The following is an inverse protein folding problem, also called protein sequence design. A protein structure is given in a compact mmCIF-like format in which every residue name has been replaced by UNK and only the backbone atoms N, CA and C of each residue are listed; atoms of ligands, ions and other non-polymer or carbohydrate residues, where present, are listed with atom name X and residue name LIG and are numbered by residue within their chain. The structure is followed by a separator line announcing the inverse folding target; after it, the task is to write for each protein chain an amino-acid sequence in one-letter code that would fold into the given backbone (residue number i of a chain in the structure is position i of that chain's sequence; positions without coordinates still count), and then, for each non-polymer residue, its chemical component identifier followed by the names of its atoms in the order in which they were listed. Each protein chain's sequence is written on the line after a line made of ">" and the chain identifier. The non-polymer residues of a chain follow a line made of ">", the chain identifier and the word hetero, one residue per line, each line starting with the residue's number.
data_IF_257348026057
#
_entry.id   IF_257348026057
#
_cell.length_a   1.000
_cell.length_b   1.000
_cell.length_c   1.000
_cell.angle_alpha   90.00
_cell.angle_beta   90.00
_cell.angle_gamma   90.00
#
_symmetry.space_group_name_H-M   'P 1'
#
loop_
_entity.id
_entity.type
_entity.pdbx_description
1 polymer ?
#
# COMPACT_ATOMS: atom_id res chain seq x y z
N UNK A 1 11.20 72.58 -22.90
CA UNK A 1 10.69 73.05 -21.78
C UNK A 1 10.34 72.37 -20.69
N UNK A 2 10.80 72.19 -19.58
CA UNK A 2 11.02 71.06 -18.24
C UNK A 2 9.18 71.41 -18.61
N UNK A 3 8.40 70.57 -17.92
CA UNK A 3 6.98 70.42 -17.10
C UNK A 3 6.72 71.25 -16.38
N UNK A 4 5.94 72.64 -16.41
CA UNK A 4 5.97 73.20 -15.48
C UNK A 4 4.68 73.31 -14.66
N UNK A 5 4.39 72.51 -14.43
CA UNK A 5 2.89 71.72 -14.15
C UNK A 5 3.24 70.57 -12.55
N UNK A 6 4.17 70.08 -13.10
CA UNK A 6 4.62 68.81 -12.31
C UNK A 6 3.50 67.46 -12.16
N UNK A 7 2.43 67.63 -12.76
CA UNK A 7 1.75 66.90 -13.58
C UNK A 7 1.84 65.83 -13.98
N UNK A 8 1.86 64.71 -13.59
CA UNK A 8 1.83 63.52 -14.17
C UNK A 8 0.95 62.79 -14.99
N UNK A 9 0.76 62.35 -16.49
CA UNK A 9 -0.54 61.95 -17.18
C UNK A 9 -1.33 61.34 -16.85
N UNK A 10 -1.33 60.91 -14.99
CA UNK A 10 -2.40 59.81 -14.17
C UNK A 10 -3.14 60.55 -13.36
N UNK A 11 -2.90 62.15 -12.77
CA UNK A 11 -3.84 62.49 -11.82
C UNK A 11 -3.05 61.87 -10.68
N UNK A 12 -3.69 63.31 -9.19
CA UNK A 12 -3.30 63.05 -8.16
C UNK A 12 -3.67 61.89 -7.62
N UNK A 13 -3.15 60.73 -6.99
CA UNK A 13 -3.60 59.44 -6.53
C UNK A 13 -3.69 59.83 -5.05
N UNK A 14 -4.94 59.48 -5.15
CA UNK A 14 -4.91 59.10 -3.20
C UNK A 14 -3.59 57.71 -2.58
N UNK A 15 -3.00 58.15 -1.90
CA UNK A 15 -2.20 56.70 -1.68
C UNK A 15 -2.51 56.61 0.39
N UNK A 16 -3.13 55.15 0.20
CA UNK A 16 -2.86 54.87 1.57
C UNK A 16 -1.89 55.38 2.56
N UNK A 17 -2.07 55.56 4.02
CA UNK A 17 -0.79 55.63 4.86
C UNK A 17 0.15 54.53 4.85
N UNK A 18 1.34 54.65 5.11
CA UNK A 18 2.58 54.40 4.71
C UNK A 18 2.72 52.41 5.17
N UNK A 19 2.44 52.66 6.76
CA UNK A 19 2.23 51.51 7.77
C UNK A 19 1.05 50.62 6.73
N UNK A 20 0.01 51.11 6.15
CA UNK A 20 -1.18 50.04 5.66
C UNK A 20 -0.93 49.50 4.24
N UNK A 21 -0.18 50.59 3.47
CA UNK A 21 0.49 50.02 2.33
C UNK A 21 1.52 49.22 2.64
N UNK A 22 2.24 49.46 3.35
CA UNK A 22 3.32 48.17 4.24
C UNK A 22 3.16 46.73 3.91
N UNK A 23 2.45 47.05 5.24
CA UNK A 23 1.38 45.66 5.44
C UNK A 23 1.09 45.09 4.06
N UNK A 24 0.02 45.77 3.21
CA UNK A 24 -0.14 44.89 2.14
C UNK A 24 0.70 44.43 0.88
N UNK A 25 1.47 45.42 1.02
CA UNK A 25 2.97 44.73 0.09
C UNK A 25 3.64 43.81 0.95
N UNK A 26 3.89 43.82 1.76
CA UNK A 26 4.42 42.46 2.82
C UNK A 26 3.51 41.06 2.07
N UNK A 27 2.08 41.59 2.30
CA UNK A 27 1.03 40.26 2.06
C UNK A 27 1.23 39.93 0.95
N UNK A 28 1.33 40.74 -0.24
CA UNK A 28 1.48 40.12 -1.47
C UNK A 28 2.75 39.49 -1.56
N UNK A 29 3.83 39.59 -0.95
CA UNK A 29 5.39 38.91 -1.29
C UNK A 29 4.91 37.62 -0.63
N UNK A 30 4.69 37.87 0.91
CA UNK A 30 4.14 36.49 1.01
C UNK A 30 3.13 35.53 0.04
N UNK A 31 2.25 35.80 -0.21
CA UNK A 31 1.30 35.10 -1.47
C UNK A 31 2.52 34.64 -2.41
N UNK A 32 3.62 35.36 -2.36
CA UNK A 32 4.29 34.76 -3.88
C UNK A 32 3.81 35.36 -5.03
N UNK A 33 2.71 37.02 -5.16
CA UNK A 33 2.58 37.35 -6.16
C UNK A 33 3.47 38.16 -6.86
N UNK A 34 2.84 37.88 -8.55
CA UNK A 34 3.76 38.67 -9.72
C UNK A 34 3.69 39.81 -9.56
N UNK A 35 4.20 41.32 -10.25
CA UNK A 35 4.74 42.32 -10.38
C UNK A 35 3.08 42.74 -10.86
N UNK A 36 2.54 42.37 -11.88
CA UNK A 36 1.08 42.43 -12.46
C UNK A 36 0.06 41.75 -11.48
N UNK A 37 0.24 40.79 -10.64
CA UNK A 37 -0.91 40.69 -9.71
C UNK A 37 -0.83 41.65 -8.68
N UNK A 38 -0.15 42.09 -8.03
CA UNK A 38 0.39 43.02 -7.02
C UNK A 38 -0.15 43.81 -7.80
N UNK A 39 -0.45 44.75 -8.48
CA UNK A 39 -0.97 45.63 -9.05
C UNK A 39 -2.06 45.87 -9.07
N UNK A 40 -2.80 44.59 -9.80
CA UNK A 40 -3.98 44.55 -9.71
C UNK A 40 -4.88 43.90 -8.01
N UNK A 41 -3.99 43.68 -7.17
CA UNK A 41 -4.35 43.62 -5.93
C UNK A 41 -4.34 44.98 -5.12
N UNK A 42 -3.24 45.94 -5.15
CA UNK A 42 -3.40 47.56 -4.88
C UNK A 42 -4.18 48.23 -6.23
N UNK A 43 -4.73 47.81 -6.84
CA UNK A 43 -6.38 48.25 -7.55
C UNK A 43 -7.26 47.79 -6.78
N UNK A 44 -7.51 46.77 -6.60
CA UNK A 44 -9.03 46.16 -5.90
C UNK A 44 -8.43 46.81 -3.68
N UNK A 45 -7.65 46.54 -3.68
CA UNK A 45 -7.72 46.74 -2.17
C UNK A 45 -7.48 47.80 -1.90
N UNK A 46 -6.90 48.87 -2.22
CA UNK A 46 -6.70 50.68 -2.13
C UNK A 46 -7.30 51.43 -3.12
N UNK A 47 -7.85 51.04 -4.09
CA UNK A 47 -8.01 51.82 -5.47
C UNK A 47 -6.72 52.44 -6.38
N UNK A 48 -5.84 51.68 -6.08
CA UNK A 48 -4.05 52.15 -6.67
C UNK A 48 -3.74 51.72 -7.47
N UNK A 49 -4.11 52.38 -8.78
CA UNK A 49 -3.12 52.18 -10.25
C UNK A 49 -2.19 52.68 -10.21
N UNK A 50 -1.36 51.84 -10.02
CA UNK A 50 0.50 52.42 -10.25
C UNK A 50 0.86 52.02 -11.36
N UNK A 51 2.30 52.29 -12.10
CA UNK A 51 3.22 51.27 -12.78
C UNK A 51 3.99 50.55 -12.20
N UNK A 52 4.98 49.45 -12.61
CA UNK A 52 5.30 48.66 -12.36
C UNK A 52 6.53 49.32 -11.81
N UNK A 53 7.29 50.47 -12.78
CA UNK A 53 8.30 51.58 -11.88
C UNK A 53 7.75 51.92 -10.59
N UNK A 54 6.74 52.87 -10.42
CA UNK A 54 6.60 53.00 -9.33
C UNK A 54 6.02 52.24 -8.18
N UNK A 55 5.95 50.86 -8.43
CA UNK A 55 5.75 49.99 -7.26
C UNK A 55 6.95 49.15 -6.92
N UNK A 56 7.96 49.44 -7.38
CA UNK A 56 9.31 48.88 -7.24
C UNK A 56 9.78 49.95 -6.72
N UNK A 57 9.36 51.39 -6.55
CA UNK A 57 10.35 52.78 -6.11
C UNK A 57 9.30 52.83 -4.44
N UNK A 58 7.97 52.57 -4.43
CA UNK A 58 7.58 52.42 -3.27
C UNK A 58 7.87 51.46 -2.40
N UNK A 59 8.14 50.06 -2.60
CA UNK A 59 8.64 48.68 -2.16
C UNK A 59 10.25 49.02 -1.64
N UNK A 60 10.88 50.11 -2.28
CA UNK A 60 12.08 50.41 -1.64
C UNK A 60 12.17 51.63 -0.70
N UNK A 61 11.41 52.42 -1.13
CA UNK A 61 11.00 53.54 -0.23
C UNK A 61 10.88 53.16 1.32
N UNK A 62 9.83 51.76 1.20
CA UNK A 62 9.47 51.06 2.49
C UNK A 62 9.74 49.68 2.98
N UNK A 63 11.28 49.84 2.83
CA UNK A 63 12.03 48.90 2.87
C UNK A 63 11.04 47.43 2.54
N UNK A 64 10.25 47.12 1.83
CA UNK A 64 9.66 45.69 1.58
C UNK A 64 10.79 44.65 1.55
N UNK A 65 10.69 43.58 1.87
CA UNK A 65 11.70 42.58 1.61
C UNK A 65 11.76 41.83 0.31
N UNK A 66 12.00 41.58 -0.78
CA UNK A 66 11.89 41.28 -1.81
C UNK A 66 12.69 39.90 -1.94
N UNK A 67 12.62 38.64 -2.65
CA UNK A 67 13.22 37.82 -3.33
C UNK A 67 14.78 38.02 -3.91
N UNK A 68 14.82 39.17 -4.56
CA UNK A 68 16.56 40.11 -5.15
C UNK A 68 16.70 40.88 -3.79
N UNK A 69 16.13 41.37 -2.76
CA UNK A 69 16.75 41.89 -1.89
C UNK A 69 15.87 41.61 0.00
N UNK A 70 16.60 40.32 0.22
CA UNK A 70 15.81 39.57 1.02
C UNK A 70 15.92 40.60 2.58
N UNK A 71 16.55 41.57 3.06
CA UNK A 71 16.88 42.10 3.93
C UNK A 71 17.49 41.19 5.28
N UNK A 72 18.16 40.15 5.07
CA UNK A 72 19.28 39.46 5.81
C UNK A 72 20.02 39.62 5.18
N UNK A 73 21.24 39.12 5.84
CA UNK A 73 22.36 39.06 5.94
C UNK A 73 23.03 38.03 4.79
N UNK A 74 23.78 37.60 4.09
CA UNK A 74 23.99 36.31 3.29
C UNK A 74 24.52 35.21 4.01
N UNK A 75 25.39 35.65 5.10
CA UNK A 75 25.29 34.06 5.53
C UNK A 75 24.20 33.46 6.43
N UNK A 76 23.56 34.44 6.85
CA UNK A 76 22.21 34.22 8.27
C UNK A 76 21.04 33.48 6.95
N UNK A 77 20.71 33.77 5.76
CA UNK A 77 20.60 33.07 4.66
C UNK A 77 20.31 31.98 4.52
N UNK A 78 22.18 31.79 4.23
CA UNK A 78 22.57 30.19 3.92
C UNK A 78 22.52 29.08 5.21
N UNK A 79 22.66 29.59 6.57
CA UNK A 79 22.56 29.15 8.15
C UNK A 79 21.12 28.56 7.79
N UNK A 80 19.87 29.74 7.46
CA UNK A 80 18.59 28.97 7.15
C UNK A 80 17.99 27.89 6.42
N UNK A 81 18.77 27.92 5.10
CA UNK A 81 18.47 27.35 4.06
C UNK A 81 19.06 25.93 4.27
N UNK A 82 20.50 25.84 5.10
CA UNK A 82 21.03 24.89 5.56
C UNK A 82 19.80 23.75 6.54
N UNK A 83 19.99 24.41 7.22
CA UNK A 83 19.03 23.76 8.94
C UNK A 83 17.89 23.37 7.95
N UNK A 84 16.96 23.90 6.91
CA UNK A 84 15.85 23.77 6.64
C UNK A 84 15.70 22.40 5.96
N UNK A 85 17.03 22.13 4.78
CA UNK A 85 17.70 21.55 4.30
C UNK A 85 17.89 20.03 4.91
N UNK A 86 18.89 20.21 6.36
CA UNK A 86 18.73 19.35 7.21
C UNK A 86 17.67 18.48 7.74
N UNK A 87 16.81 19.36 8.57
CA UNK A 87 15.18 18.71 8.29
C UNK A 87 14.81 18.01 7.37
N UNK A 88 15.06 17.73 6.32
CA UNK A 88 14.02 16.86 4.92
C UNK A 88 14.81 15.48 5.45
N UNK A 89 15.10 14.80 6.45
CA UNK A 89 15.54 13.35 6.36
C UNK A 89 15.50 12.97 5.21
N UNK A 90 14.12 12.52 4.61
CA UNK A 90 14.09 11.72 3.54
C UNK A 90 14.68 12.64 2.10
N UNK A 91 14.85 13.76 1.98
CA UNK A 91 15.48 14.06 1.05
C UNK A 91 14.73 14.62 -0.24
N UNK A 92 13.40 14.37 -0.24
CA UNK A 92 12.25 14.49 -1.18
C UNK A 92 11.93 15.62 -1.64
N UNK A 93 12.79 16.80 -0.51
CA UNK A 93 11.80 18.02 -0.94
C UNK A 93 12.92 19.10 -1.77
N UNK A 94 12.34 19.15 -2.65
CA UNK A 94 12.77 19.51 -4.32
C UNK A 94 13.10 21.31 -3.63
N UNK A 95 14.25 22.35 -4.28
CA UNK A 95 14.36 23.53 -4.15
C UNK A 95 13.25 24.41 -3.79
N UNK A 96 12.24 24.16 -4.59
CA UNK A 96 11.31 25.15 -4.54
C UNK A 96 10.15 24.68 -3.64
N UNK A 97 10.15 23.74 -2.87
CA UNK A 97 9.52 23.35 -1.29
C UNK A 97 10.10 23.94 -0.59
N UNK A 98 11.61 23.62 -0.44
CA UNK A 98 12.11 24.13 0.62
C UNK A 98 12.44 25.78 0.54
N UNK A 99 12.70 26.46 -0.65
CA UNK A 99 12.38 28.13 -1.00
C UNK A 99 10.70 28.26 -0.37
N UNK A 100 9.72 27.75 -0.64
CA UNK A 100 8.47 27.54 0.01
C UNK A 100 7.94 28.18 2.00
N UNK A 101 8.83 26.91 1.95
CA UNK A 101 8.49 26.93 3.33
C UNK A 101 9.52 27.86 4.37
N UNK A 102 10.56 28.63 3.53
CA UNK A 102 11.29 29.01 4.42
C UNK A 102 10.47 30.49 4.11
N UNK A 103 10.00 30.74 3.16
CA UNK A 103 8.38 32.05 2.79
C UNK A 103 7.64 32.14 3.81
N UNK A 104 7.21 30.76 4.42
CA UNK A 104 6.29 30.68 5.48
C UNK A 104 6.41 31.41 6.89
N UNK A 105 7.99 31.36 7.17
CA UNK A 105 8.75 31.78 7.98
C UNK A 105 9.57 33.00 7.80
N UNK A 106 8.55 33.59 6.60
CA UNK A 106 8.94 35.52 6.20
C UNK A 106 10.34 35.12 5.54
N UNK A 107 10.74 34.37 5.95
CA UNK A 107 12.68 34.11 4.91
C UNK A 107 12.26 34.07 3.67
N UNK A 108 13.06 35.18 2.73
CA UNK A 108 12.70 35.44 1.42
C UNK A 108 14.42 34.88 0.65
N UNK A 109 14.42 33.50 0.19
CA UNK A 109 15.75 33.43 -0.58
C UNK A 109 15.13 32.84 -1.96
N UNK A 110 16.61 33.33 -3.02
CA UNK A 110 16.34 33.22 -4.40
C UNK A 110 16.31 31.41 -4.56
N UNK A 111 15.61 30.94 -5.32
CA UNK A 111 15.68 29.36 -5.54
C UNK A 111 16.68 29.23 -5.97
N UNK A 112 17.87 30.14 -6.88
CA UNK A 112 19.03 29.28 -7.20
C UNK A 112 20.11 29.06 -6.12
N UNK A 113 20.06 29.99 -5.06
CA UNK A 113 20.53 29.90 -3.57
C UNK A 113 21.00 28.76 -3.10
N UNK A 114 19.08 28.20 -3.08
CA UNK A 114 18.60 27.48 -2.22
C UNK A 114 19.42 25.67 -3.38
N UNK A 115 19.06 25.88 -4.69
CA UNK A 115 19.58 25.02 -5.28
C UNK A 115 20.91 25.19 -5.01
N UNK A 116 22.14 25.60 -5.10
CA UNK A 116 23.49 26.15 -5.09
C UNK A 116 23.46 24.67 -3.50
N UNK A 117 23.45 25.37 -2.43
CA UNK A 117 23.37 24.91 -0.95
C UNK A 117 22.69 23.89 -1.09
N UNK A 118 21.52 23.58 -1.65
CA UNK A 118 21.46 21.51 -1.86
C UNK A 118 21.99 20.78 -2.64
N UNK A 119 22.41 21.43 -3.50
CA UNK A 119 23.60 20.74 -4.58
C UNK A 119 25.06 20.69 -3.73
N UNK A 120 25.42 21.30 -2.79
CA UNK A 120 26.77 21.09 -1.65
C UNK A 120 26.54 19.74 -0.94
N UNK A 121 25.56 20.40 0.02
CA UNK A 121 25.11 19.29 0.76
C UNK A 121 24.26 18.00 0.86
N UNK A 122 23.65 18.00 -0.12
CA UNK A 122 22.54 16.65 -0.28
C UNK A 122 22.53 16.30 -1.59
N UNK A 123 23.31 16.00 -2.78
CA UNK A 123 23.55 16.03 -3.87
C UNK A 123 22.61 15.04 -4.42
N UNK A 124 22.89 13.95 -3.70
CA UNK A 124 21.68 12.70 -4.36
C UNK A 124 20.49 13.23 -3.90
N UNK A 125 19.80 14.22 -3.32
CA UNK A 125 18.82 14.51 -3.03
C UNK A 125 17.78 14.73 -4.89
N UNK A 126 18.76 15.54 -5.56
CA UNK A 126 18.38 15.54 -6.81
C UNK A 126 18.27 14.30 -7.79
N UNK A 127 18.89 13.63 -7.46
CA UNK A 127 19.19 12.01 -8.25
C UNK A 127 17.84 11.38 -7.64
N UNK A 128 17.58 11.01 -6.72
CA UNK A 128 16.00 10.64 -5.88
C UNK A 128 15.12 11.03 -6.64
N UNK A 129 14.81 12.28 -7.19
CA UNK A 129 14.00 13.36 -7.63
C UNK A 129 13.71 13.57 -8.74
N UNK A 130 14.77 13.15 -9.44
CA UNK A 130 14.88 13.12 -11.16
C UNK A 130 13.64 12.50 -11.91
N UNK A 131 13.02 13.62 -12.65
CA UNK A 131 12.00 12.56 -13.05
C UNK A 131 12.72 11.45 -14.45
N UNK A 132 12.02 10.06 -14.24
CA UNK A 132 12.40 9.24 -14.60
C UNK A 132 13.93 8.30 -14.14
N UNK A 133 14.07 8.44 -12.87
CA UNK A 133 14.92 8.30 -12.39
C UNK A 133 14.44 6.73 -11.83
N UNK A 134 14.72 5.44 -11.78
CA UNK A 134 13.99 4.58 -11.40
C UNK A 134 14.88 3.57 -10.34
N UNK A 135 15.59 4.51 -9.41
CA UNK A 135 15.62 3.88 -8.39
C UNK A 135 14.69 3.84 -6.96
N UNK A 136 13.44 3.86 -7.52
CA UNK A 136 12.12 3.18 -6.68
C UNK A 136 11.67 2.02 -7.05
N UNK A 137 12.16 1.38 -8.28
CA UNK A 137 11.83 -0.18 -8.81
C UNK A 137 12.92 -1.20 -8.46
N UNK A 138 12.61 -1.96 -6.84
CA UNK A 138 13.84 -2.80 -6.73
C UNK A 138 14.40 -3.75 -8.34
N UNK A 139 16.29 -3.02 -7.65
CA UNK A 139 16.43 -4.27 -9.00
C UNK A 139 15.63 -5.46 -8.98
N UNK A 140 15.21 -5.84 -9.60
CA UNK A 140 14.33 -7.00 -9.80
C UNK A 140 15.50 -8.36 -10.20
N UNK A 141 15.99 -8.93 -9.60
CA UNK A 141 17.31 -10.15 -9.85
C UNK A 141 16.09 -10.97 -10.19
N UNK A 142 16.53 -11.62 -11.40
CA UNK A 142 15.89 -12.88 -11.96
C UNK A 142 15.85 -13.92 -10.86
N UNK A 143 14.31 -14.07 -10.24
CA UNK A 143 14.14 -15.30 -9.55
C UNK A 143 14.91 -16.71 -10.26
N UNK A 144 15.16 -17.73 -9.44
CA UNK A 144 16.06 -18.85 -9.75
C UNK A 144 15.49 -19.63 -8.52
N UNK A 145 15.36 -21.00 -8.78
CA UNK A 145 14.54 -22.02 -8.04
C UNK A 145 15.25 -23.25 -8.86
N UNK A 146 15.06 -24.64 -7.91
CA UNK A 146 15.99 -25.88 -8.80
C UNK A 146 14.44 -26.52 -9.13
N UNK A 147 13.60 -25.88 -8.57
CA UNK A 147 12.39 -26.88 -8.44
C UNK A 147 10.85 -26.51 -7.78
N UNK A 148 9.95 -27.37 -7.88
CA UNK A 148 8.77 -27.28 -6.99
C UNK A 148 9.54 -27.13 -6.02
N UNK A 149 8.66 -26.76 -4.68
CA UNK A 149 9.27 -26.62 -2.90
C UNK A 149 10.58 -26.61 -2.68
N UNK A 150 11.43 -25.97 -3.50
CA UNK A 150 12.60 -25.34 -3.67
C UNK A 150 12.30 -24.21 -2.84
N UNK A 151 11.03 -23.34 -3.02
CA UNK A 151 11.21 -22.00 -2.17
C UNK A 151 9.71 -21.74 -2.03
N UNK A 152 8.84 -21.51 -1.42
CA UNK A 152 7.02 -21.39 -1.03
C UNK A 152 7.48 -20.20 -0.80
N UNK A 153 6.87 -19.26 -1.55
CA UNK A 153 6.87 -18.21 -0.64
C UNK A 153 5.08 -17.88 -0.62
N UNK A 154 4.81 -17.41 1.22
CA UNK A 154 3.64 -16.98 1.40
C UNK A 154 3.63 -15.39 1.53
N UNK A 155 2.17 -14.71 1.69
CA UNK A 155 1.79 -13.72 1.45
C UNK A 155 0.28 -13.51 2.45
N UNK A 156 0.22 -12.38 2.96
CA UNK A 156 -1.34 -12.24 3.33
C UNK A 156 -1.82 -10.62 2.83
N UNK A 157 -3.23 -10.77 2.36
CA UNK A 157 -3.75 -9.94 1.51
C UNK A 157 -4.51 -9.28 2.41
N UNK A 158 -5.42 -8.24 2.93
CA UNK A 158 -5.62 -7.34 3.57
C UNK A 158 -6.90 -6.15 3.24
N UNK A 159 -6.81 -6.49 1.59
CA UNK A 159 -7.84 -5.59 0.83
C UNK A 159 -9.79 -6.01 1.04
N UNK A 160 -9.72 -7.12 2.00
CA UNK A 160 -11.49 -7.42 1.96
C UNK A 160 -11.24 -6.66 4.02
N UNK A 161 -10.28 -6.00 4.55
CA UNK A 161 -10.34 -5.80 6.12
C UNK A 161 -11.40 -5.19 6.53
N UNK A 162 -11.57 -4.61 7.81
CA UNK A 162 -12.85 -3.80 7.82
C UNK A 162 -12.87 -2.34 7.47
N UNK A 163 -11.61 -1.77 7.60
CA UNK A 163 -11.49 -0.44 6.60
C UNK A 163 -11.72 -0.36 5.62
N UNK A 164 -11.68 -1.35 5.07
CA UNK A 164 -11.86 -1.28 2.93
C UNK A 164 -13.65 -1.69 2.94
N UNK A 165 -13.78 -2.46 4.05
CA UNK A 165 -15.40 -2.73 3.86
C UNK A 165 -16.50 -1.31 4.69
N UNK A 166 -15.65 -1.22 5.72
CA UNK A 166 -16.72 -0.32 6.78
C UNK A 166 -17.88 -0.61 6.98
N UNK A 167 -18.13 -2.48 7.14
CA UNK A 167 -18.82 -3.33 7.72
C UNK A 167 -18.71 -3.81 9.17
N UNK A 168 -18.74 -2.69 9.96
CA UNK A 168 -18.52 -2.88 11.65
C UNK A 168 -16.76 -3.58 11.73
N UNK A 169 -17.08 -4.52 12.50
CA UNK A 169 -15.48 -5.52 12.79
C UNK A 169 -15.26 -6.30 11.35
N UNK A 170 -16.38 -6.33 10.64
CA UNK A 170 -16.32 -7.71 8.94
C UNK A 170 -14.47 -7.08 8.67
N UNK A 171 -13.76 -8.55 8.68
CA UNK A 171 -12.49 -8.41 7.77
C UNK A 171 -12.54 -9.74 7.40
N UNK A 172 -12.23 -9.94 6.41
CA UNK A 172 -11.79 -11.29 5.77
C UNK A 172 -10.75 -11.35 4.76
N UNK A 173 -9.33 -11.39 5.67
CA UNK A 173 -8.36 -11.55 5.38
C UNK A 173 -7.76 -12.89 4.53
N UNK A 174 -7.23 -12.62 3.74
CA UNK A 174 -7.07 -13.86 2.49
C UNK A 174 -5.32 -14.34 2.71
N UNK A 175 -4.96 -15.30 2.71
CA UNK A 175 -3.77 -15.74 2.87
C UNK A 175 -3.47 -16.87 1.58
N UNK A 176 -1.63 -16.64 0.80
CA UNK A 176 -1.51 -18.17 0.08
C UNK A 176 -0.04 -18.41 0.47
N UNK A 177 -0.35 -19.43 -0.09
CA UNK A 177 1.27 -20.16 -0.13
C UNK A 177 1.35 -20.55 -1.58
N UNK A 178 2.72 -20.12 -2.29
CA UNK A 178 2.44 -20.49 -3.91
C UNK A 178 4.25 -20.69 -3.96
N UNK A 179 3.81 -21.82 -5.01
CA UNK A 179 5.28 -22.44 -5.33
C UNK A 179 6.15 -20.97 -6.17
N UNK A 180 7.48 -21.01 -5.74
CA UNK A 180 8.23 -19.89 -6.99
C UNK A 180 8.35 -20.13 -8.06
N UNK A 181 8.87 -22.00 -8.17
CA UNK A 181 9.27 -22.57 -9.61
C UNK A 181 8.04 -22.89 -10.93
N UNK A 182 7.22 -23.10 -10.21
CA UNK A 182 6.24 -23.31 -11.42
C UNK A 182 5.23 -22.46 -11.31
N UNK A 183 5.06 -21.59 -9.75
CA UNK A 183 3.81 -20.48 -9.78
C UNK A 183 2.47 -21.19 -9.06
N UNK A 184 2.51 -22.26 -8.98
CA UNK A 184 0.99 -23.19 -8.71
C UNK A 184 1.04 -22.38 -7.11
N UNK A 185 -0.19 -22.55 -6.76
CA UNK A 185 -0.89 -22.14 -5.42
C UNK A 185 -0.80 -23.19 -4.73
N UNK A 186 -0.31 -23.53 -3.69
CA UNK A 186 -0.39 -24.77 -2.73
C UNK A 186 -1.40 -24.66 -2.26
N UNK A 187 -2.17 -23.33 -1.23
CA UNK A 187 -2.98 -23.19 -0.76
C UNK A 187 -3.25 -21.64 -0.44
N UNK A 188 -4.72 -21.26 -0.75
CA UNK A 188 -5.24 -19.78 -0.82
C UNK A 188 -6.28 -19.78 -0.11
N UNK A 189 -6.58 -19.38 1.50
CA UNK A 189 -7.25 -19.44 2.50
C UNK A 189 -7.89 -18.37 3.13
N UNK A 190 -9.44 -18.03 3.01
CA UNK A 190 -9.59 -16.71 4.01
C UNK A 190 -10.08 -17.23 5.54
N UNK A 191 -8.88 -16.21 6.07
CA UNK A 191 -8.76 -16.75 7.69
C UNK A 191 -9.61 -15.87 8.80
N UNK A 192 -10.02 -15.74 9.85
CA UNK A 192 -10.79 -15.04 11.02
C UNK A 192 -9.81 -13.70 11.71
N UNK A 193 -8.52 -14.02 11.44
CA UNK A 193 -7.24 -13.22 11.73
C UNK A 193 -6.30 -13.76 11.36
N UNK A 194 -5.61 -12.93 9.98
CA UNK A 194 -4.35 -13.12 9.64
C UNK A 194 -2.81 -12.23 10.15
N UNK A 195 -3.66 -11.81 11.07
CA UNK A 195 -2.55 -11.07 12.14
C UNK A 195 -2.01 -11.72 13.33
N UNK A 196 -2.47 -12.63 13.88
CA UNK A 196 -2.36 -13.93 15.21
C UNK A 196 -1.68 -14.89 14.74
N UNK A 197 -0.14 -14.82 14.96
CA UNK A 197 1.05 -15.57 14.36
C UNK A 197 -0.12 -17.45 14.71
N UNK A 198 -0.90 -17.43 15.63
CA UNK A 198 -1.33 -18.98 16.13
C UNK A 198 -1.91 -19.56 15.03
N UNK A 199 -2.60 -18.94 14.30
CA UNK A 199 -3.55 -19.08 13.15
C UNK A 199 -2.60 -19.43 11.89
N UNK A 200 -1.95 -18.63 11.30
CA UNK A 200 -1.12 -18.63 10.39
C UNK A 200 0.04 -20.02 10.63
N UNK A 201 0.12 -20.50 11.96
CA UNK A 201 0.75 -21.45 12.17
C UNK A 201 0.36 -22.40 12.06
N UNK A 202 -1.18 -22.71 12.43
CA UNK A 202 -2.21 -24.11 12.00
C UNK A 202 -2.38 -24.41 10.72
N UNK A 203 -2.80 -23.01 9.86
CA UNK A 203 -2.38 -22.83 8.21
C UNK A 203 -1.36 -24.05 7.81
N UNK A 204 -0.49 -23.23 8.25
CA UNK A 204 0.59 -23.80 7.70
C UNK A 204 0.86 -24.88 7.85
N UNK A 205 0.81 -25.75 9.28
CA UNK A 205 0.33 -27.18 9.81
C UNK A 205 -0.51 -27.88 8.63
N UNK A 206 -1.32 -27.50 8.44
CA UNK A 206 -2.79 -27.69 7.35
C UNK A 206 -1.99 -28.11 6.06
N UNK A 207 -1.18 -26.99 5.94
CA UNK A 207 -0.57 -26.86 4.26
C UNK A 207 0.26 -28.76 4.38
N UNK A 208 1.44 -28.29 5.66
CA UNK A 208 2.35 -29.50 5.56
C UNK A 208 1.45 -30.82 5.30
N UNK A 209 0.34 -31.00 5.97
CA UNK A 209 -0.45 -32.17 5.72
C UNK A 209 -0.97 -32.82 4.55
N UNK A 210 -1.45 -32.01 4.19
CA UNK A 210 -2.10 -31.99 2.63
C UNK A 210 -1.19 -31.88 1.58
N UNK A 211 0.59 -31.60 1.67
CA UNK A 211 1.17 -31.84 0.79
C UNK A 211 2.11 -32.92 1.07
N UNK A 212 2.02 -33.48 2.48
CA UNK A 212 2.83 -34.56 2.89
C UNK A 212 4.40 -34.09 3.38
N UNK A 213 4.65 -32.58 3.63
CA UNK A 213 5.99 -32.41 3.59
C UNK A 213 6.08 -30.82 3.35
N UNK A 214 7.78 -30.41 3.78
CA UNK A 214 8.06 -29.26 3.64
C UNK A 214 8.65 -28.83 2.45
N UNK A 215 8.52 -27.52 1.99
CA UNK A 215 9.71 -26.71 1.13
C UNK A 215 11.24 -26.67 1.97
N UNK A 216 12.00 -26.82 0.83
CA UNK A 216 13.63 -26.53 1.80
C UNK A 216 13.44 -25.04 1.74
N UNK A 217 13.17 -24.13 1.65
CA UNK A 217 13.00 -22.98 1.95
C UNK A 217 11.15 -22.39 2.14
N UNK A 218 10.89 -21.42 3.09
CA UNK A 218 10.12 -20.62 3.35
C UNK A 218 10.27 -18.78 3.27
N UNK A 219 9.43 -18.08 1.93
CA UNK A 219 9.73 -17.08 2.00
C UNK A 219 8.72 -16.13 2.17
N UNK A 220 8.80 -15.56 3.23
CA UNK A 220 7.24 -14.19 3.93
C UNK A 220 7.96 -12.95 3.78
N UNK A 221 6.65 -12.33 3.63
CA UNK A 221 6.87 -11.00 4.25
C UNK A 221 7.49 -10.54 5.79
N UNK A 222 8.38 -9.25 5.77
CA UNK A 222 8.41 -9.28 7.34
C UNK A 222 7.41 -8.91 8.17
N UNK A 223 6.78 -10.17 9.02
CA UNK A 223 5.80 -9.74 10.44
C UNK A 223 5.71 -10.30 11.47
N UNK A 224 5.38 -9.98 12.53
CA UNK A 224 5.46 -10.82 14.00
C UNK A 224 4.26 -11.83 14.00
N UNK A 225 3.58 -11.95 12.76
CA UNK A 225 2.49 -12.85 12.66
C UNK A 225 3.20 -14.74 12.03
N UNK A 226 4.15 -14.25 11.60
CA UNK A 226 5.19 -15.00 10.66
C UNK A 226 5.93 -16.31 11.83
N UNK A 227 6.08 -15.96 12.93
CA UNK A 227 7.10 -16.68 14.04
C UNK A 227 6.50 -17.93 13.92
N UNK A 228 5.16 -18.52 14.21
CA UNK A 228 5.11 -20.20 14.20
C UNK A 228 5.51 -21.12 12.98
N UNK A 229 5.15 -20.17 12.00
CA UNK A 229 5.44 -20.52 10.66
C UNK A 229 7.06 -20.75 10.83
N UNK A 230 7.67 -20.24 10.91
CA UNK A 230 8.97 -20.21 11.24
C UNK A 230 9.75 -21.23 11.92
N UNK A 231 9.25 -21.34 13.00
CA UNK A 231 9.56 -22.41 14.34
C UNK A 231 8.83 -24.02 13.49
N UNK A 232 7.81 -23.94 13.06
CA UNK A 232 7.61 -25.00 12.29
C UNK A 232 8.48 -25.39 11.20
N UNK A 233 8.59 -24.62 9.89
CA UNK A 233 9.80 -24.99 8.98
C UNK A 233 10.92 -24.96 9.57
N UNK A 234 11.73 -24.03 10.64
CA UNK A 234 12.82 -24.21 10.56
C UNK A 234 13.54 -26.18 11.38
N UNK A 235 12.30 -26.24 12.25
CA UNK A 235 12.56 -27.45 13.32
C UNK A 235 12.41 -28.74 12.17
N UNK A 236 11.44 -29.22 11.17
CA UNK A 236 11.69 -29.42 10.08
C UNK A 236 12.56 -29.71 9.35
N UNK A 237 12.57 -28.57 8.79
CA UNK A 237 13.80 -28.51 7.79
C UNK A 237 15.07 -29.16 8.50
N UNK A 238 15.47 -28.79 9.86
CA UNK A 238 16.20 -29.74 10.57
C UNK A 238 15.91 -30.88 10.85
N UNK A 239 15.20 -31.56 11.35
CA UNK A 239 14.91 -32.61 11.41
C UNK A 239 15.18 -33.92 10.46
N UNK A 240 14.33 -32.74 9.90
CA UNK A 240 14.26 -34.43 8.39
C UNK A 240 14.97 -33.67 7.20
N UNK A 241 15.76 -32.75 7.14
CA UNK A 241 16.78 -32.94 5.95
C UNK A 241 18.27 -32.05 6.44
N UNK A 242 18.37 -32.79 7.72
CA UNK A 242 19.64 -32.26 8.18
C UNK A 242 20.85 -31.78 6.81
N UNK A 243 21.28 -32.24 6.01
CA UNK A 243 22.54 -32.41 5.51
C UNK A 243 21.65 -31.23 4.32
N UNK A 244 20.90 -30.68 4.76
CA UNK A 244 20.59 -29.50 3.59
C UNK A 244 21.33 -27.94 4.27
N UNK A 245 22.52 -27.79 4.17
CA UNK A 245 23.01 -26.54 4.75
C UNK A 245 22.13 -24.83 5.08
N UNK A 246 21.49 -24.56 5.82
CA UNK A 246 21.19 -23.40 6.05
C UNK A 246 21.65 -22.31 5.92
N UNK A 247 23.18 -22.67 5.61
CA UNK A 247 23.84 -21.06 5.34
C UNK A 247 24.11 -20.79 3.55
N UNK A 248 23.12 -22.24 3.19
CA UNK A 248 23.30 -21.94 1.58
C UNK A 248 22.14 -21.96 1.21
N UNK A 249 20.93 -22.90 1.22
CA UNK A 249 19.73 -22.91 1.64
C UNK A 249 18.65 -22.75 3.03
N UNK A 250 19.02 -21.23 2.89
CA UNK A 250 17.83 -20.70 4.40
C UNK A 250 16.41 -21.63 4.61
N UNK A 251 16.90 -21.97 5.70
CA UNK A 251 14.92 -22.69 6.32
C UNK A 251 13.80 -21.62 6.37
N UNK A 252 13.84 -20.23 6.13
CA UNK A 252 13.36 -19.14 6.32
C UNK A 252 13.80 -18.03 5.73
N UNK A 253 12.91 -17.50 5.12
CA UNK A 253 13.91 -15.72 4.88
C UNK A 253 12.30 -14.88 4.70
N UNK A 254 12.64 -13.78 5.90
CA UNK A 254 11.58 -12.88 5.77
C UNK A 254 12.51 -11.78 4.78
N UNK A 255 11.57 -11.24 3.67
CA UNK A 255 11.80 -9.73 2.96
C UNK A 255 10.91 -8.46 2.95
N UNK A 256 11.25 -7.79 2.50
CA UNK A 256 10.18 -6.52 2.68
C UNK A 256 9.08 -6.77 1.38
N UNK A 257 7.84 -6.36 1.60
CA UNK A 257 6.93 -6.53 1.12
C UNK A 257 7.06 -6.24 -0.69
N UNK A 258 7.60 -5.27 -1.10
CA UNK A 258 8.00 -4.66 -1.95
C UNK A 258 8.98 -5.81 -3.05
N UNK A 259 9.22 -6.63 -2.26
CA UNK A 259 10.61 -8.01 -2.89
C UNK A 259 9.70 -8.98 -3.25
N UNK A 260 8.54 -9.04 -1.81
CA UNK A 260 7.47 -10.73 -2.58
C UNK A 260 7.20 -10.55 -4.24
N UNK A 261 8.05 -10.13 -4.61
CA UNK A 261 7.15 -10.25 -6.20
C UNK A 261 5.93 -11.51 -6.51
N UNK A 262 6.74 -12.69 -6.19
CA UNK A 262 6.37 -13.96 -6.48
C UNK A 262 4.59 -13.76 -6.34
N UNK A 263 4.09 -13.28 -4.87
CA UNK A 263 2.93 -13.28 -4.65
C UNK A 263 2.03 -12.14 -4.52
N UNK A 264 3.27 -10.72 -5.20
CA UNK A 264 2.16 -9.78 -5.14
C UNK A 264 1.95 -9.44 -6.29
N UNK A 265 2.36 -10.50 -7.20
CA UNK A 265 1.66 -10.50 -8.95
C UNK A 265 0.52 -11.28 -9.07
N UNK A 266 0.01 -12.11 -8.23
CA UNK A 266 -0.80 -12.84 -7.74
C UNK A 266 -2.20 -12.01 -7.42
N UNK A 267 -1.93 -11.17 -6.46
CA UNK A 267 -2.82 -10.44 -5.96
C UNK A 267 -3.64 -9.74 -6.84
N UNK A 268 -3.00 -8.79 -7.73
CA UNK A 268 -3.49 -8.29 -8.94
C UNK A 268 -4.41 -8.85 -9.58
N UNK A 269 -4.32 -10.47 -10.12
CA UNK A 269 -4.97 -11.13 -11.00
C UNK A 269 -6.38 -11.92 -9.66
N UNK A 270 -6.13 -12.03 -8.44
CA UNK A 270 -7.05 -12.09 -8.21
C UNK A 270 -8.02 -10.83 -7.63
N UNK A 271 -7.45 -10.16 -7.17
CA UNK A 271 -8.67 -8.60 -7.39
C UNK A 271 -9.09 -8.57 -8.84
N UNK A 272 -8.82 -8.88 -10.04
CA UNK A 272 -9.17 -8.48 -10.90
C UNK A 272 -10.42 -9.76 -11.66
N UNK A 273 -10.18 -10.50 -11.36
CA UNK A 273 -11.00 -11.84 -11.74
C UNK A 273 -11.97 -11.78 -10.99
N UNK A 274 -11.95 -12.46 -9.25
CA UNK A 274 -12.86 -12.20 -8.27
C UNK A 274 -13.23 -11.37 -7.14
N UNK A 275 -12.05 -10.70 -6.85
CA UNK A 275 -11.69 -10.09 -5.88
C UNK A 275 -12.89 -8.86 -5.59
N UNK A 276 -13.16 -8.56 -6.94
CA UNK A 276 -13.89 -7.02 -7.29
C UNK A 276 -15.36 -7.74 -6.96
N UNK A 277 -15.51 -8.69 -7.90
CA UNK A 277 -17.15 -8.88 -8.04
C UNK A 277 -17.49 -9.64 -6.70
N UNK A 278 -16.10 -10.11 -5.23
CA UNK A 278 -17.00 -10.64 -4.30
C UNK A 278 -17.21 -9.21 -2.83
N UNK A 279 -16.27 -8.43 -3.20
CA UNK A 279 -16.40 -6.88 -2.84
C UNK A 279 -18.07 -6.58 -3.43
N UNK A 280 -18.54 -6.66 -3.97
CA UNK A 280 -19.31 -6.13 -4.65
C UNK A 280 -20.73 -6.47 -4.01
N UNK A 281 -20.72 -8.04 -3.90
CA UNK A 281 -21.69 -8.74 -3.37
C UNK A 281 -21.58 -8.54 -1.98
N UNK A 282 -20.63 -8.67 -1.35
CA UNK A 282 -20.26 -8.10 0.14
C UNK A 282 -21.61 -6.85 0.41
N UNK A 283 -20.99 -5.59 -0.20
CA UNK A 283 -20.66 -4.15 0.52
C UNK A 283 -22.50 -4.41 -0.36
N UNK A 284 -23.52 -5.39 -0.80
CA UNK A 284 -24.89 -5.49 -1.22
C UNK A 284 -25.53 -5.00 -0.41
N UNK A 285 -25.28 -6.26 0.95
CA UNK A 285 -25.75 -5.70 2.78
C UNK A 285 -25.68 -4.77 2.73
N UNK A 286 -24.77 -4.08 3.07
CA UNK A 286 -24.52 -2.78 3.67
C UNK A 286 -25.22 -1.57 2.70
N UNK A 287 -24.89 -1.49 1.43
CA UNK A 287 -25.56 -0.29 0.28
C UNK A 287 -27.25 -0.65 0.96
N UNK A 288 -28.14 -1.00 0.83
CA UNK A 288 -29.17 -1.82 1.11
C UNK A 288 -30.29 -2.20 2.80
N UNK A 289 -28.84 -1.66 3.88
CA UNK A 289 -29.14 -1.78 4.83
C UNK A 289 -29.78 -3.26 5.42
N UNK A 290 -29.76 -4.11 4.86
CA UNK A 290 -29.61 -5.93 5.28
C UNK A 290 -29.12 -5.61 6.46
N UNK A 291 -27.52 -5.50 6.49
CA UNK A 291 -26.78 -5.69 7.51
C UNK A 291 -26.86 -4.86 8.77
N UNK A 292 -26.43 -5.08 10.10
CA UNK A 292 -26.66 -4.49 11.18
C UNK A 292 -24.95 -4.44 11.35
N UNK A 293 -24.20 -3.59 11.45
CA UNK A 293 -22.47 -3.90 11.69
C UNK A 293 -22.48 -3.49 13.13
N UNK A 294 -23.41 -3.45 14.39
CA UNK A 294 -23.53 -2.90 15.52
C UNK A 294 -24.08 -4.34 16.06
N UNK A 295 -24.83 -5.44 15.48
CA UNK A 295 -24.93 -6.40 16.16
C UNK A 295 -23.97 -7.52 15.67
N UNK A 296 -23.98 -7.87 16.93
CA UNK A 296 -22.90 -9.30 17.26
C UNK A 296 -23.53 -10.82 16.40
N UNK A 297 -24.87 -11.06 16.34
CA UNK A 297 -25.75 -11.47 15.61
C UNK A 297 -25.56 -11.71 14.10
N UNK A 298 -25.28 -10.22 13.55
CA UNK A 298 -25.44 -10.41 12.11
C UNK A 298 -24.36 -10.56 12.12
N UNK A 299 -23.29 -10.22 12.42
CA UNK A 299 -21.43 -10.24 12.09
C UNK A 299 -21.11 -11.86 12.07
N UNK A 300 -21.75 -12.31 13.32
CA UNK A 300 -21.68 -13.91 12.91
C UNK A 300 -22.24 -15.00 11.63
N UNK A 301 -23.54 -14.18 11.68
CA UNK A 301 -24.75 -14.50 10.84
C UNK A 301 -23.64 -14.48 9.36
N UNK A 302 -23.32 -13.56 9.00
CA UNK A 302 -22.53 -12.91 8.47
C UNK A 302 -21.56 -13.65 7.64
N UNK A 303 -20.23 -13.97 8.85
CA UNK A 303 -19.76 -15.41 8.96
C UNK A 303 -20.00 -16.47 8.28
N UNK A 304 -20.64 -16.94 8.75
CA UNK A 304 -21.43 -18.36 8.57
C UNK A 304 -21.98 -18.17 7.22
N UNK A 305 -22.66 -17.15 6.51
CA UNK A 305 -23.18 -17.31 4.95
C UNK A 305 -21.91 -17.27 3.94
N UNK A 306 -21.23 -16.28 4.59
CA UNK A 306 -20.54 -15.44 3.45
C UNK A 306 -18.84 -16.35 3.58
N UNK A 307 -18.52 -16.77 4.48
CA UNK A 307 -16.87 -17.22 4.76
C UNK A 307 -17.23 -18.47 3.76
N UNK A 308 -18.13 -19.74 3.82
CA UNK A 308 -17.89 -20.74 3.18
C UNK A 308 -17.94 -20.72 1.47
N UNK A 309 -18.82 -19.35 0.91
CA UNK A 309 -19.02 -18.76 -0.41
C UNK A 309 -18.05 -18.26 -0.74
N UNK A 310 -16.85 -17.56 0.02
CA UNK A 310 -15.89 -16.64 -0.31
C UNK A 310 -14.78 -18.06 -0.57
N UNK A 311 -14.94 -18.77 0.38
CA UNK A 311 -13.65 -19.81 0.16
C UNK A 311 -13.87 -20.99 -0.91
N UNK A 312 -15.14 -21.04 -1.28
CA UNK A 312 -14.94 -21.70 -2.77
C UNK A 312 -14.85 -20.73 -3.95
N UNK A 313 -15.33 -19.62 -3.96
CA UNK A 313 -14.63 -18.59 -5.06
C UNK A 313 -12.98 -18.51 -5.25
N UNK A 314 -12.64 -18.75 -3.98
CA UNK A 314 -11.10 -19.16 -3.55
C UNK A 314 -10.50 -20.57 -4.55
N UNK A 315 -11.00 -21.35 -3.71
CA UNK A 315 -10.60 -22.50 -4.82
C UNK A 315 -11.17 -23.07 -6.47
N UNK A 316 -11.89 -22.24 -6.60
CA UNK A 316 -11.99 -22.07 -7.77
C UNK A 316 -11.57 -21.55 -8.45
N UNK A 317 -10.49 -19.81 -7.85
CA UNK A 317 -9.95 -19.62 -8.58
C UNK A 317 -8.54 -19.97 -8.55
N UNK A 318 -8.53 -20.66 -7.55
CA UNK A 318 -6.71 -21.45 -7.34
C UNK A 318 -6.41 -22.35 -8.42
N UNK A 319 -8.31 -23.58 -8.65
CA UNK A 319 -8.06 -24.11 -9.71
C UNK A 319 -7.56 -23.76 -11.15
N UNK A 320 -8.64 -22.40 -11.33
CA UNK A 320 -8.38 -22.31 -12.48
C UNK A 320 -6.98 -21.77 -13.40
N UNK A 321 -6.10 -21.27 -11.27
CA UNK A 321 -4.56 -20.40 -12.05
C UNK A 321 -3.69 -21.30 -12.12
N UNK A 322 -4.71 -22.91 -11.83
CA UNK A 322 -3.59 -23.29 -11.55
C UNK A 322 -3.09 -24.40 -13.23
N UNK A 323 -4.48 -24.52 -13.82
CA UNK A 323 -4.56 -24.98 -15.25
C UNK A 323 -4.39 -23.77 -16.23
N UNK A 324 -3.54 -22.43 -16.00
CA UNK A 324 -4.26 -21.73 -16.90
C UNK A 324 -2.59 -21.99 -17.91
N UNK A 325 -2.29 -20.92 -19.09
CA UNK A 325 -1.14 -20.95 -19.59
C UNK A 325 -0.39 -19.88 -19.48
N UNK A 326 0.79 -19.93 -18.55
CA UNK A 326 1.60 -18.59 -18.22
C UNK A 326 1.96 -18.25 -19.89
N UNK A 327 2.08 -16.89 -19.88
CA UNK A 327 2.35 -16.05 -20.95
C UNK A 327 4.17 -17.14 -21.46
N UNK A 328 5.17 -17.07 -22.42
CA UNK A 328 6.46 -16.76 -22.68
C UNK A 328 6.56 -15.63 -22.27
N UNK A 329 8.14 -15.89 -21.69
CA UNK A 329 9.42 -15.05 -21.52
C UNK A 329 10.60 -15.56 -21.52
N UNK A 330 11.28 -14.99 -22.84
CA UNK A 330 12.41 -15.27 -23.01
C UNK A 330 13.61 -15.43 -22.39
N UNK A 331 13.56 -14.55 -21.52
CA UNK A 331 14.82 -13.95 -20.71
C UNK A 331 14.64 -14.50 -18.87
N UNK A 332 13.19 -15.35 -18.77
CA UNK A 332 13.47 -16.23 -17.68
C UNK A 332 13.99 -17.17 -17.48
N UNK A 333 14.43 -17.52 -16.60
CA UNK A 333 15.60 -18.67 -16.05
C UNK A 333 14.55 -20.04 -15.54
N UNK A 334 13.79 -19.75 -14.72
CA UNK A 334 12.40 -20.44 -14.38
C UNK A 334 11.51 -21.03 -15.51
N UNK A 335 10.57 -21.78 -15.47
CA UNK A 335 9.30 -22.17 -16.10
C UNK A 335 9.16 -20.71 -16.65
N UNK A 336 8.61 -20.88 -18.10
CA UNK A 336 8.08 -20.28 -18.70
C UNK A 336 7.22 -20.55 -20.18
N UNK A 337 6.05 -20.17 -20.05
CA UNK A 337 5.34 -20.50 -21.51
C UNK A 337 4.56 -21.96 -21.18
N UNK A 338 4.57 -22.41 -19.60
CA UNK A 338 3.97 -23.24 -19.00
C UNK A 338 2.80 -23.58 -18.07
N UNK A 339 2.47 -24.56 -18.08
CA UNK A 339 1.06 -24.81 -17.22
C UNK A 339 1.47 -24.82 -15.99
N UNK A 340 1.10 -24.17 -14.63
CA UNK A 340 1.97 -24.33 -13.31
C UNK A 340 1.02 -25.50 -12.82
N UNK A 341 0.28 -26.21 -12.89
CA UNK A 341 -0.23 -27.58 -12.26
C UNK A 341 0.81 -28.72 -13.21
N UNK A 342 1.36 -28.62 -14.52
CA UNK A 342 2.13 -29.12 -15.22
C UNK A 342 3.72 -29.05 -14.77
N UNK A 343 3.92 -28.32 -14.72
CA UNK A 343 5.46 -27.87 -14.18
C UNK A 343 5.49 -28.30 -12.98
N UNK A 344 4.55 -28.42 -12.35
CA UNK A 344 4.78 -28.47 -10.79
C UNK A 344 4.71 -29.91 -10.45
N UNK A 345 3.87 -30.67 -11.31
CA UNK A 345 4.02 -32.09 -11.29
C UNK A 345 5.19 -32.77 -12.12
N UNK A 346 5.23 -32.37 -13.05
CA UNK A 346 6.38 -33.01 -14.00
C UNK A 346 7.49 -31.92 -14.33
N UNK A 347 8.36 -31.84 -13.15
CA UNK A 347 9.12 -30.84 -13.06
C UNK A 347 10.71 -30.95 -13.68
N UNK A 348 10.69 -32.57 -14.07
CA UNK A 348 11.92 -32.56 -14.88
C UNK A 348 11.99 -32.25 -16.39
N UNK A 349 10.31 -32.29 -17.25
CA UNK A 349 10.26 -31.30 -17.93
C UNK A 349 10.81 -30.10 -18.44
N UNK A 350 11.05 -29.66 -17.29
CA UNK A 350 11.09 -28.20 -17.05
C UNK A 350 12.23 -27.48 -16.51
N UNK A 351 13.39 -28.62 -16.70
CA UNK A 351 14.50 -28.83 -15.96
C UNK A 351 14.91 -28.89 -14.18
N UNK A 352 13.44 -29.06 -13.61
CA UNK A 352 13.15 -29.00 -12.00
C UNK A 352 13.55 -30.44 -11.66
N UNK A 353 13.69 -30.29 -10.51
CA UNK A 353 13.92 -31.58 -9.39
C UNK A 353 12.60 -31.17 -8.08
N UNK A 354 12.33 -32.29 -7.90
CA UNK A 354 11.37 -31.94 -7.09
C UNK A 354 12.00 -31.95 -5.54
N UNK A 355 11.64 -31.08 -4.66
CA UNK A 355 12.98 -30.47 -3.74
C UNK A 355 11.26 -31.05 -2.07
N UNK A 356 10.70 -31.42 -2.21
CA UNK A 356 9.42 -31.94 -1.43
C UNK A 356 10.58 -32.66 -0.34
N UNK A 357 10.25 -32.29 1.02
CA UNK A 357 11.21 -32.74 2.07
C UNK A 357 10.17 -33.26 3.19
N UNK A 358 10.11 -34.93 2.82
CA UNK A 358 8.83 -35.44 3.40
C UNK A 358 8.60 -35.66 4.79
N UNK A 359 8.06 -35.37 5.76
CA UNK A 359 7.45 -35.16 7.11
C UNK A 359 6.41 -36.10 7.39
N UNK A 360 6.95 -36.82 8.22
CA UNK A 360 6.17 -37.71 8.91
C UNK A 360 4.85 -37.24 8.97
N UNK A 361 3.49 -38.10 8.90
CA UNK A 361 2.22 -37.42 8.91
C UNK A 361 1.71 -37.30 10.54
N UNK A 362 1.93 -36.81 10.61
CA UNK A 362 0.99 -36.04 12.08
C UNK A 362 -0.01 -36.07 13.04
N UNK A 363 -0.56 -36.86 13.36
CA UNK A 363 -2.33 -36.70 13.72
C UNK A 363 -2.26 -35.65 14.34
N UNK A 364 -2.91 -34.28 13.99
CA UNK A 364 -3.14 -33.28 14.56
C UNK A 364 -4.64 -33.40 14.84
N UNK A 365 -4.30 -32.96 16.16
CA UNK A 365 -6.36 -33.26 16.97
C UNK A 365 -6.80 -31.73 15.83
N UNK A 366 -8.44 -31.74 15.23
CA UNK A 366 -8.72 -30.35 14.44
C UNK A 366 -9.21 -29.31 15.91
N UNK A 367 -8.16 -28.53 16.14
CA UNK A 367 -8.21 -27.75 17.11
C UNK A 367 -9.45 -26.49 16.24
N UNK A 368 -10.46 -25.76 16.92
CA UNK A 368 -10.90 -24.79 16.47
C UNK A 368 -10.55 -23.32 16.18
N UNK A 369 -9.23 -23.53 16.20
CA UNK A 369 -8.42 -22.05 15.48
C UNK A 369 -9.14 -21.18 14.57
N UNK A 370 -9.81 -21.83 13.73
CA UNK A 370 -10.15 -20.95 12.24
C UNK A 370 -11.95 -20.58 12.78
N UNK A 371 -12.09 -20.72 13.48
CA UNK A 371 -14.01 -20.61 14.40
C UNK A 371 -14.08 -19.12 13.87
N UNK A 372 -15.27 -18.68 12.83
CA UNK A 372 -15.30 -17.27 12.83
C UNK A 372 -16.49 -16.63 13.43
N UNK A 373 -17.09 -17.24 14.20
CA UNK A 373 -18.31 -17.07 15.19
C UNK A 373 -18.25 -18.03 16.74
N UNK A 374 -18.84 -17.79 17.60
CA UNK A 374 -18.80 -18.24 19.06
C UNK A 374 -19.37 -20.12 18.81
N UNK A 375 -18.76 -20.85 19.38
CA UNK A 375 -18.65 -22.36 19.63
C UNK A 375 -20.50 -22.54 19.24
N UNK A 376 -21.18 -21.84 20.19
CA UNK A 376 -22.77 -22.17 20.13
C UNK A 376 -23.52 -21.71 18.64
N UNK A 377 -23.04 -20.77 18.12
CA UNK A 377 -23.91 -20.03 17.19
C UNK A 377 -24.14 -21.18 15.98
N UNK A 378 -22.75 -21.99 15.69
CA UNK A 378 -22.62 -22.91 14.54
C UNK A 378 -24.35 -23.64 14.46
N UNK A 379 -24.48 -24.36 15.47
CA UNK A 379 -25.63 -24.63 15.68
C UNK A 379 -27.47 -24.29 15.82
N UNK A 380 -26.89 -22.53 16.26
CA UNK A 380 -27.77 -22.00 15.86
C UNK A 380 -28.76 -21.66 14.69
N UNK A 381 -27.41 -21.22 14.10
CA UNK A 381 -27.45 -21.00 12.65
C UNK A 381 -27.56 -22.14 11.50
N UNK A 382 -27.14 -23.14 12.09
CA UNK A 382 -28.01 -24.66 11.24
C UNK A 382 -29.55 -24.63 11.49
N UNK A 383 -29.74 -25.03 12.16
CA UNK A 383 -31.20 -25.07 12.90
C UNK A 383 -32.24 -23.40 12.04
N UNK A 384 -31.55 -22.37 12.66
CA UNK A 384 -32.46 -21.19 11.63
C UNK A 384 -32.14 -21.66 10.06
N UNK A 385 -31.66 -22.15 9.64
CA UNK A 385 -31.53 -22.37 8.13
C UNK A 385 -31.98 -23.60 7.60
N UNK A 386 -32.20 -24.61 8.57
CA UNK A 386 -33.24 -25.71 8.32
C UNK A 386 -34.55 -25.20 8.72
N UNK A 387 -34.81 -24.05 9.18
CA UNK A 387 -36.50 -23.49 9.48
C UNK A 387 -36.85 -23.05 8.38
N UNK A 388 -36.11 -22.12 7.68
CA UNK A 388 -36.41 -21.53 6.44
C UNK A 388 -36.20 -22.44 5.14
N UNK A 389 -36.24 -23.82 5.12
CA UNK A 389 -36.08 -25.00 4.14
C UNK A 389 -34.73 -24.84 3.72
N UNK A 390 -33.58 -24.69 3.85
CA UNK A 390 -32.34 -24.91 3.43
C UNK A 390 -32.03 -24.91 2.06
N UNK A 391 -32.55 -23.17 1.92
CA UNK A 391 -32.46 -22.56 0.42
C UNK A 391 -31.24 -23.11 0.23
N UNK A 392 -31.11 -23.15 -1.56
CA UNK A 392 -29.48 -23.14 -1.84
C UNK A 392 -28.80 -21.86 -1.82
N UNK A 393 -26.95 -21.93 -1.04
CA UNK A 393 -26.89 -20.61 -0.69
C UNK A 393 -25.71 -20.59 -1.45
N UNK A 394 -25.95 -19.68 -2.77
CA UNK A 394 -24.84 -19.07 -3.77
C UNK A 394 -24.53 -17.45 -3.57
N UNK A 395 -23.87 -16.84 -4.34
CA UNK A 395 -23.38 -15.49 -4.35
C UNK A 395 -24.71 -15.37 -4.85
N UNK A 396 -25.59 -15.65 -5.40
CA UNK A 396 -26.67 -14.83 -5.52
C UNK A 396 -27.47 -14.67 -4.59
N UNK A 397 -27.68 -16.06 -3.58
CA UNK A 397 -29.16 -15.70 -2.88
C UNK A 397 -28.39 -15.68 -1.10
N UNK A 398 -26.93 -15.09 -1.12
CA UNK A 398 -26.67 -15.15 0.10
C UNK A 398 -27.60 -14.08 0.87
N UNK A 399 -27.46 -12.91 0.41
CA UNK A 399 -28.31 -11.93 0.92
C UNK A 399 -29.85 -12.30 1.42
N UNK A 400 -30.45 -13.02 0.52
CA UNK A 400 -31.88 -13.47 0.52
C UNK A 400 -31.83 -14.36 1.90
N UNK A 401 -31.11 -15.66 2.08
CA UNK A 401 -30.74 -16.42 2.42
C UNK A 401 -30.19 -15.77 4.25
N UNK A 402 -29.35 -15.01 4.13
CA UNK A 402 -29.25 -13.86 5.20
C UNK A 402 -30.54 -13.48 5.95
N UNK A 403 -31.59 -12.35 5.29
CA UNK A 403 -32.44 -11.66 5.42
C UNK A 403 -33.69 -12.98 6.11
N UNK A 404 -33.46 -13.74 5.57
CA UNK A 404 -34.65 -15.09 6.01
C UNK A 404 -34.14 -15.58 7.04
N UNK A 405 -32.58 -16.20 8.08
CA UNK A 405 -32.23 -16.54 8.80
C UNK A 405 -32.07 -15.71 10.03
N UNK A 406 -31.75 -14.42 9.65
CA UNK A 406 -31.38 -13.47 10.23
C UNK A 406 -32.69 -13.20 11.96
N UNK A 407 -34.27 -13.00 11.70
CA UNK A 407 -35.47 -13.42 12.44
C UNK A 407 -35.78 -14.26 13.01
N UNK A 408 -35.14 -15.63 13.02
CA UNK A 408 -34.71 -16.78 13.63
C UNK A 408 -33.73 -17.60 14.40
N UNK A 409 -32.76 -16.59 14.39
CA UNK A 409 -31.68 -16.10 15.77
C UNK A 409 -32.27 -14.94 16.82
N UNK A 410 -32.44 -15.90 17.79
CA UNK A 410 -32.94 -15.52 18.82
C UNK A 410 -31.68 -15.68 20.37
#
# INVERSE_FOLDING_TARGET
>A
MPNPEGANQWGPKDYPPDDILKKSLEKYVAYGLTREQKLARLKKDHNLEISIRKLTNLQKRLSVATVRKPGLEKEVLEEHVTEQVLKDASKRQGPGTIKSRLKDKKILVPRRVVREIMKALVPEGFDIRYPGNKHSKPHRTPLTSLGPFNEISADGHEKLDSKTLQMGTISLPIYVYRDKFSGYILKLVVLPDARKAVALGHVFLDLMSEIGGIPIQMTTDLGSEVGWQYAFQDTSRRLFAPQVDPDVFPTFVTIKSVHNTVSESLWRFLSDISGKNLREVVLYGKEFHIFNPQSDMHCDLFYWVFVPLIQTELDEFRTMWNQHKVRPQKEKEMPSGHTPADAFEYPEEYNGVDCLIKVPEDTQEEEEWLSWYGTDFAELAEAAYEEIGSPELTLETAWTVFEEMAPHLV
#
